data_IF_840193420152
#
_entry.id   IF_840193420152
#
_cell.length_a   1.000
_cell.length_b   1.000
_cell.length_c   1.000
_cell.angle_alpha   90.00
_cell.angle_beta   90.00
_cell.angle_gamma   90.00
#
_symmetry.space_group_name_H-M   'P 1'
#
loop_
_entity.id
_entity.type
_entity.pdbx_description
1 polymer ?
#
# COMPACT_ATOMS: atom_id res chain seq x y z
N UNK A 1 31.72 -8.29 13.74
CA UNK A 1 31.22 -7.06 14.29
C UNK A 1 31.34 -5.69 13.62
N UNK A 2 30.19 -5.78 12.47
CA UNK A 2 29.76 -4.42 11.06
C UNK A 2 29.08 -3.42 12.12
N UNK A 3 29.26 -2.61 12.92
CA UNK A 3 28.07 -1.92 13.05
C UNK A 3 27.50 -1.50 11.70
N UNK A 4 26.22 -1.66 11.31
CA UNK A 4 25.55 -0.82 10.29
C UNK A 4 26.00 0.88 10.66
N UNK A 5 26.37 1.39 9.63
CA UNK A 5 26.83 2.84 9.77
C UNK A 5 25.50 3.95 9.63
N UNK A 6 24.78 3.42 10.67
CA UNK A 6 23.15 4.40 10.72
C UNK A 6 23.85 5.75 10.54
N UNK A 7 23.82 6.41 9.59
CA UNK A 7 24.10 7.96 9.36
C UNK A 7 23.18 8.78 9.27
N UNK A 8 22.38 8.69 11.05
CA UNK A 8 21.12 9.22 11.57
C UNK A 8 22.17 10.98 11.46
N UNK A 9 21.36 11.84 11.32
CA UNK A 9 21.65 13.48 11.92
C UNK A 9 21.78 13.35 13.45
N UNK A 10 22.07 14.35 13.92
CA UNK A 10 22.07 14.23 15.52
C UNK A 10 20.55 14.30 15.93
N UNK A 11 19.77 15.38 15.19
CA UNK A 11 18.27 14.80 15.16
C UNK A 11 17.45 13.64 15.22
N UNK A 12 17.87 13.22 14.32
CA UNK A 12 17.47 11.56 13.43
C UNK A 12 18.10 10.55 15.14
N UNK A 13 19.02 10.85 15.35
CA UNK A 13 19.76 9.75 16.44
C UNK A 13 18.64 9.87 17.85
N UNK A 14 18.46 11.33 18.09
CA UNK A 14 17.24 11.95 19.42
C UNK A 14 16.14 10.79 19.15
N UNK A 15 15.82 11.40 17.62
CA UNK A 15 14.23 10.92 17.79
C UNK A 15 14.53 9.24 17.72
N UNK A 16 15.03 8.37 17.22
CA UNK A 16 15.43 6.87 17.33
C UNK A 16 15.47 6.49 18.37
N UNK A 17 15.95 7.33 19.71
CA UNK A 17 16.08 6.76 20.97
C UNK A 17 14.42 6.85 21.43
N UNK A 18 14.17 7.92 21.37
CA UNK A 18 12.79 8.34 21.39
C UNK A 18 11.66 7.40 21.35
N UNK A 19 11.75 6.81 20.11
CA UNK A 19 10.89 6.06 19.32
C UNK A 19 11.21 4.72 19.89
N UNK A 20 12.48 4.35 19.79
CA UNK A 20 12.81 3.11 20.75
C UNK A 20 12.07 2.70 22.45
N UNK A 21 12.23 3.62 23.22
CA UNK A 21 11.91 4.24 24.21
C UNK A 21 10.40 4.03 24.35
N UNK A 22 9.69 4.66 23.82
CA UNK A 22 8.29 4.67 23.76
C UNK A 22 7.76 3.29 23.09
N UNK A 23 8.09 2.62 21.86
CA UNK A 23 7.67 1.42 21.87
C UNK A 23 8.18 0.09 22.47
N UNK A 24 8.79 0.34 23.43
CA UNK A 24 8.94 -0.74 24.47
C UNK A 24 7.98 -0.92 25.05
N UNK A 25 7.12 0.19 25.73
CA UNK A 25 5.96 0.10 26.63
C UNK A 25 4.79 -0.08 25.92
N UNK A 26 4.70 0.08 24.68
CA UNK A 26 3.55 1.01 23.96
C UNK A 26 3.06 0.18 22.70
N UNK A 27 3.58 -0.88 22.83
CA UNK A 27 3.08 -1.55 21.48
C UNK A 27 2.01 -2.51 22.29
N UNK A 28 0.98 -2.70 21.84
CA UNK A 28 -0.26 -3.07 22.12
C UNK A 28 -0.73 -4.50 22.23
N UNK A 29 -1.00 -5.05 23.10
CA UNK A 29 -1.25 -6.82 23.30
C UNK A 29 -1.56 -7.05 21.82
N UNK A 30 -1.39 -8.55 21.26
CA UNK A 30 -1.76 -8.87 20.23
C UNK A 30 -3.56 -9.31 20.37
N UNK A 31 -4.37 -8.73 19.54
CA UNK A 31 -5.48 -9.38 19.79
C UNK A 31 -6.22 -10.59 19.68
N UNK A 32 -7.49 -10.80 19.93
CA UNK A 32 -7.99 -12.10 20.11
C UNK A 32 -8.46 -12.63 19.12
N UNK A 33 -8.41 -11.71 17.57
CA UNK A 33 -9.15 -12.11 16.42
C UNK A 33 -7.02 -12.28 15.57
N UNK A 34 -7.86 -13.12 14.56
CA UNK A 34 -5.90 -13.10 13.59
C UNK A 34 -5.38 -11.66 13.03
N UNK A 35 -4.48 -10.69 13.33
CA UNK A 35 -4.18 -10.02 12.86
C UNK A 35 -3.85 -9.86 11.41
N UNK A 36 -4.69 -8.85 10.58
CA UNK A 36 -4.05 -8.42 9.47
C UNK A 36 -3.18 -7.82 9.03
N UNK A 37 -2.56 -8.29 7.54
CA UNK A 37 -1.52 -7.93 6.88
C UNK A 37 -1.44 -6.27 6.39
N UNK A 38 -3.11 -6.43 5.52
CA UNK A 38 -3.25 -5.23 5.28
C UNK A 38 -4.30 -4.31 5.77
N UNK A 39 -4.98 -3.02 5.67
CA UNK A 39 -6.06 -2.09 6.08
C UNK A 39 -7.02 -2.83 5.47
N UNK A 40 -6.68 -2.96 3.84
CA UNK A 40 -7.95 -3.91 3.08
C UNK A 40 -8.59 -5.12 3.50
N UNK A 41 -8.12 -5.50 4.43
CA UNK A 41 -7.91 -7.34 5.00
C UNK A 41 -8.92 -7.06 6.64
N UNK A 42 -9.14 -5.72 6.69
CA UNK A 42 -10.18 -5.47 8.28
C UNK A 42 -11.37 -5.50 7.70
N UNK A 43 -12.01 -6.50 8.33
CA UNK A 43 -13.67 -7.02 7.49
C UNK A 43 -14.42 -6.51 8.62
N UNK A 44 -14.50 -5.62 10.40
CA UNK A 44 -15.56 -5.65 11.07
C UNK A 44 -14.74 -4.59 11.43
N UNK A 45 -15.89 -3.50 12.60
CA UNK A 45 -15.45 -2.21 13.28
C UNK A 45 -14.65 -2.74 14.40
N UNK A 46 -14.92 -4.08 15.21
CA UNK A 46 -13.91 -4.60 16.14
C UNK A 46 -12.41 -4.08 15.78
N UNK A 47 -12.18 -5.05 14.94
CA UNK A 47 -11.04 -5.09 13.99
C UNK A 47 -10.19 -4.08 14.01
N UNK A 48 -11.16 -3.09 13.20
CA UNK A 48 -10.71 -1.45 13.15
C UNK A 48 -10.56 -0.69 13.95
N UNK A 49 -11.31 -0.81 15.10
CA UNK A 49 -11.31 -0.16 16.75
C UNK A 49 -9.70 -0.40 17.03
N UNK A 50 -9.12 -1.51 16.88
CA UNK A 50 -8.01 -1.74 17.41
C UNK A 50 -6.80 -1.27 16.49
N UNK A 51 -7.09 -1.25 15.15
CA UNK A 51 -5.46 -1.21 14.29
C UNK A 51 -5.99 1.00 14.49
N UNK A 52 -7.28 1.71 14.53
CA UNK A 52 -7.08 2.67 15.37
C UNK A 52 -6.81 3.30 16.45
N UNK A 53 -7.30 2.58 17.28
CA UNK A 53 -6.46 2.73 18.95
C UNK A 53 -5.29 2.96 19.00
N UNK A 54 -4.40 2.10 17.88
CA UNK A 54 -2.62 1.70 17.53
C UNK A 54 -2.15 3.17 16.87
N UNK A 55 -2.91 3.53 15.83
CA UNK A 55 -2.44 4.44 14.80
C UNK A 55 -2.44 5.99 15.91
N UNK A 56 -3.86 6.41 16.66
CA UNK A 56 -3.82 7.38 17.55
C UNK A 56 -2.77 7.45 18.30
N UNK A 57 -2.46 6.20 18.86
CA UNK A 57 -1.09 5.96 20.30
C UNK A 57 0.21 6.37 19.45
N UNK A 58 0.51 6.00 18.52
CA UNK A 58 1.60 6.39 17.91
C UNK A 58 1.80 7.55 17.50
N UNK A 59 0.27 8.16 16.42
CA UNK A 59 0.55 9.62 16.49
C UNK A 59 0.65 10.47 17.56
N UNK A 60 -0.15 10.39 18.83
CA UNK A 60 -0.02 11.04 19.67
C UNK A 60 1.61 11.09 20.53
N UNK A 61 2.40 10.22 20.27
CA UNK A 61 3.36 9.50 20.73
C UNK A 61 4.54 10.80 19.72
N UNK A 62 4.55 11.29 18.53
CA UNK A 62 4.56 12.03 17.55
C UNK A 62 5.59 10.69 16.09
N UNK A 63 5.00 9.86 16.02
CA UNK A 63 6.09 8.83 15.38
C UNK A 63 4.94 8.65 13.80
N UNK A 64 4.25 9.12 13.98
CA UNK A 64 3.17 9.75 12.75
C UNK A 64 3.29 11.00 12.30
N UNK A 65 3.36 11.13 10.97
CA UNK A 65 3.12 12.55 10.54
C UNK A 65 4.64 13.55 10.77
N UNK A 66 5.55 12.75 10.85
CA UNK A 66 6.92 13.30 11.39
C UNK A 66 7.65 14.52 10.86
N UNK A 67 7.27 13.98 9.45
CA UNK A 67 8.07 15.23 8.69
C UNK A 67 6.94 16.12 8.06
N UNK A 68 5.24 16.56 8.40
CA UNK A 68 4.68 17.59 8.54
C UNK A 68 4.99 18.19 8.89
N UNK A 69 4.60 19.84 8.23
CA UNK A 69 4.57 21.19 9.59
C UNK A 69 3.34 20.41 10.94
N UNK A 70 4.24 21.38 11.67
CA UNK A 70 3.36 21.25 13.33
C UNK A 70 1.52 21.94 12.99
N UNK A 71 1.73 22.93 11.97
CA UNK A 71 0.87 23.89 11.89
C UNK A 71 -0.79 22.99 11.04
N UNK A 72 -0.26 21.76 10.51
CA UNK A 72 -1.10 20.37 9.95
C UNK A 72 -0.97 19.28 10.52
N UNK A 73 -0.59 19.38 12.00
CA UNK A 73 -0.65 18.52 13.06
C UNK A 73 0.41 17.74 12.83
N UNK A 74 1.82 17.83 12.37
CA UNK A 74 2.78 16.98 11.97
C UNK A 74 3.81 17.21 12.81
N UNK A 75 5.16 16.59 13.16
CA UNK A 75 5.71 16.86 14.14
C UNK A 75 6.87 18.07 13.24
N UNK A 76 7.14 18.32 12.80
CA UNK A 76 8.30 19.90 11.68
C UNK A 76 9.12 19.10 12.04
N UNK A 77 9.78 17.84 11.78
CA UNK A 77 11.04 17.17 11.78
C UNK A 77 11.32 17.04 10.32
N UNK A 78 12.81 16.73 10.25
CA UNK A 78 13.55 16.70 8.90
C UNK A 78 13.59 15.00 8.35
N UNK A 79 12.89 13.87 7.30
CA UNK A 79 13.17 13.01 7.11
C UNK A 79 13.29 11.89 8.59
N UNK A 80 12.50 12.07 9.76
CA UNK A 80 12.13 11.48 10.75
C UNK A 80 11.19 10.57 11.21
N UNK A 81 10.23 10.83 9.63
CA UNK A 81 9.47 9.69 9.59
C UNK A 81 9.73 8.00 8.98
N UNK A 82 10.78 8.17 8.36
CA UNK A 82 11.88 6.62 8.04
C UNK A 82 12.00 6.71 9.29
N UNK A 83 12.68 6.98 10.08
CA UNK A 83 13.26 6.63 11.29
C UNK A 83 12.24 5.77 11.86
N UNK A 84 11.10 6.76 12.48
CA UNK A 84 9.89 5.83 13.01
C UNK A 84 9.21 4.58 12.29
N UNK A 85 9.20 4.79 10.96
CA UNK A 85 8.94 3.44 10.16
C UNK A 85 10.20 1.95 10.72
N UNK A 86 11.65 2.62 10.55
CA UNK A 86 12.13 1.76 10.81
C UNK A 86 12.20 0.93 12.25
N UNK A 87 12.09 1.60 13.66
CA UNK A 87 12.34 1.29 14.99
C UNK A 87 10.06 0.80 14.86
N UNK A 88 9.53 1.23 14.13
CA UNK A 88 8.03 0.43 14.10
C UNK A 88 8.35 -0.97 13.85
N UNK A 89 8.79 -1.16 12.36
CA UNK A 89 8.97 -2.80 11.74
C UNK A 89 9.64 -3.48 12.33
N UNK A 90 10.81 -2.88 13.46
CA UNK A 90 11.78 -3.77 14.34
C UNK A 90 10.89 -4.28 15.88
N UNK A 91 10.10 -3.56 16.14
CA UNK A 91 9.52 -3.84 17.29
C UNK A 91 8.18 -4.52 16.42
N UNK A 92 7.65 -4.81 15.39
CA UNK A 92 6.65 -5.58 14.82
C UNK A 92 5.63 -5.04 15.43
N UNK A 93 5.41 -3.99 15.18
CA UNK A 93 3.77 -3.39 15.66
C UNK A 93 2.84 -3.55 14.70
N UNK A 94 1.15 -3.71 15.38
CA UNK A 94 0.25 -3.60 14.39
C UNK A 94 0.33 -2.68 13.23
N UNK A 95 -0.43 -2.88 12.08
CA UNK A 95 -0.80 -2.29 10.78
C UNK A 95 -1.20 -0.88 11.09
N UNK A 96 -1.00 0.33 10.43
CA UNK A 96 -1.77 1.05 10.16
C UNK A 96 -3.32 1.34 9.54
N UNK A 97 -4.89 1.03 10.12
CA UNK A 97 -5.92 1.09 9.20
C UNK A 97 -5.59 2.02 7.89
N UNK A 98 -5.38 3.19 8.08
CA UNK A 98 -5.50 4.10 7.73
C UNK A 98 -4.15 4.40 6.54
N UNK A 99 -3.82 3.54 6.12
CA UNK A 99 -2.53 4.10 4.62
C UNK A 99 -3.21 4.60 3.82
N UNK A 100 -4.23 3.99 2.75
CA UNK A 100 -4.78 5.41 2.11
C UNK A 100 -4.92 6.76 2.29
N UNK A 101 -5.40 6.77 3.21
CA UNK A 101 -4.99 8.52 4.16
C UNK A 101 -3.49 8.84 4.30
N UNK A 102 -2.59 7.94 4.93
CA UNK A 102 -1.33 8.04 5.17
C UNK A 102 -0.19 8.27 3.69
N UNK A 103 -0.71 7.68 3.19
CA UNK A 103 0.43 7.09 1.95
C UNK A 103 -0.13 7.48 0.69
N UNK A 104 -1.63 8.40 0.54
CA UNK A 104 -1.93 9.11 -0.95
C UNK A 104 -2.71 10.33 -0.54
N UNK A 105 -3.60 10.33 0.68
CA UNK A 105 -4.37 11.54 0.47
C UNK A 105 -3.78 12.27 1.23
N UNK A 106 -2.84 12.30 2.42
CA UNK A 106 -2.09 13.41 3.09
C UNK A 106 -1.17 13.84 1.85
N UNK A 107 -0.06 13.20 1.48
CA UNK A 107 0.92 14.21 0.96
C UNK A 107 0.02 14.45 -0.80
N UNK A 108 -1.07 14.31 -1.10
CA UNK A 108 -1.93 15.11 -2.21
C UNK A 108 -2.47 15.97 -1.63
N UNK A 109 -3.04 16.22 -0.53
CA UNK A 109 -3.92 17.53 0.14
C UNK A 109 -2.37 18.64 0.40
N UNK A 110 -1.23 17.83 1.18
CA UNK A 110 0.08 18.50 1.79
C UNK A 110 -0.02 19.40 0.45
N UNK A 111 0.54 18.65 -0.78
CA UNK A 111 1.19 19.58 -1.86
C UNK A 111 -0.13 20.68 -3.06
N UNK A 112 -0.95 19.96 -3.41
CA UNK A 112 -2.39 20.78 -3.82
C UNK A 112 -3.69 21.05 -3.12
N UNK A 113 -3.40 21.00 -1.71
CA UNK A 113 -5.01 21.53 -0.96
C UNK A 113 -4.66 23.31 -0.68
N UNK A 114 -5.84 23.83 -0.64
CA UNK A 114 -5.91 24.94 0.03
C UNK A 114 -5.11 24.75 1.05
N UNK A 115 -4.60 26.21 1.98
CA UNK A 115 -4.49 26.47 3.54
C UNK A 115 -5.24 25.75 4.37
N UNK A 116 -6.76 26.24 4.20
CA UNK A 116 -8.11 25.62 4.87
C UNK A 116 -8.42 24.32 4.59
N UNK A 117 -7.99 23.48 3.72
CA UNK A 117 -8.11 21.92 3.35
C UNK A 117 -6.92 21.19 4.26
N UNK A 118 -5.86 21.65 4.49
CA UNK A 118 -4.45 21.11 4.88
C UNK A 118 -4.79 21.43 6.82
N UNK A 119 -5.26 22.15 7.05
CA UNK A 119 -5.44 22.72 8.58
C UNK A 119 -6.72 22.22 8.67
N UNK A 120 -7.48 21.85 7.84
CA UNK A 120 -8.72 21.01 8.58
C UNK A 120 -8.21 19.71 8.47
N UNK A 121 -8.34 18.96 7.24
CA UNK A 121 -8.00 17.53 7.42
C UNK A 121 -7.17 16.98 7.69
N UNK A 122 -5.63 17.32 7.61
CA UNK A 122 -4.29 16.32 7.78
C UNK A 122 -4.21 16.44 9.21
N UNK A 123 -4.54 17.29 10.00
CA UNK A 123 -4.84 16.67 11.83
C UNK A 123 -5.22 15.18 11.64
N UNK A 124 -6.52 15.43 11.57
CA UNK A 124 -7.48 14.34 11.61
C UNK A 124 -7.15 12.75 11.00
N UNK A 125 -6.80 13.14 9.90
CA UNK A 125 -6.17 12.39 9.03
C UNK A 125 -5.04 11.31 9.37
N UNK A 126 -3.72 12.35 9.68
CA UNK A 126 -2.60 11.69 10.18
C UNK A 126 -2.84 11.33 11.67
N UNK A 127 -4.03 11.39 11.97
CA UNK A 127 -4.17 10.70 14.04
C UNK A 127 -4.84 9.34 13.58
N UNK A 128 -5.69 9.29 12.47
CA UNK A 128 -6.72 8.31 12.05
C UNK A 128 -8.17 8.61 12.65
N UNK A 129 -8.71 9.96 13.32
CA UNK A 129 -9.90 9.85 13.44
C UNK A 129 -10.97 10.02 12.40
N UNK A 130 -10.21 10.24 11.13
CA UNK A 130 -11.15 9.98 10.01
C UNK A 130 -9.85 9.60 8.87
N UNK A 131 -10.55 8.33 8.10
CA UNK A 131 -10.50 7.22 7.34
C UNK A 131 -10.72 7.42 6.27
N UNK A 132 -9.77 6.91 5.28
CA UNK A 132 -9.52 7.80 3.91
C UNK A 132 -9.75 6.26 2.43
N UNK A 133 -10.47 6.46 1.75
CA UNK A 133 -9.77 5.95 0.72
C UNK A 133 -10.22 6.68 -0.71
N UNK A 134 -9.82 5.56 -1.95
CA UNK A 134 -9.42 6.24 -3.43
C UNK A 134 -10.57 5.32 -4.63
N UNK A 135 -11.20 7.01 -4.91
CA UNK A 135 -11.87 6.30 -5.92
C UNK A 135 -11.45 7.11 -7.55
N UNK A 136 -10.68 6.13 -8.04
CA UNK A 136 -10.17 5.94 -9.54
C UNK A 136 -10.39 4.88 -9.97
N UNK A 137 -10.15 4.45 -9.79
CA UNK A 137 -10.23 2.46 -11.28
C UNK A 137 -11.99 3.20 -11.34
N UNK A 138 -12.10 2.74 -12.56
CA UNK A 138 -13.79 2.37 -12.93
C UNK A 138 -13.73 0.76 -13.97
N UNK A 139 -14.63 0.35 -13.74
CA UNK A 139 -14.65 -1.18 -14.99
C UNK A 139 -13.95 -0.60 -16.05
N UNK A 140 -14.07 0.32 -16.66
CA UNK A 140 -13.46 0.83 -18.03
C UNK A 140 -11.87 1.35 -18.13
N UNK A 141 -11.47 1.80 -16.56
CA UNK A 141 -10.71 2.65 -16.82
C UNK A 141 -9.73 2.43 -15.74
N UNK A 142 -8.84 1.65 -15.32
CA UNK A 142 -7.24 0.80 -15.06
C UNK A 142 -6.11 1.41 -15.32
N UNK A 143 -5.31 1.14 -16.00
CA UNK A 143 -4.38 1.36 -16.99
C UNK A 143 -3.88 2.53 -17.34
N UNK A 144 -4.89 3.04 -18.03
CA UNK A 144 -5.37 4.02 -18.50
C UNK A 144 -6.69 4.78 -17.99
N UNK A 145 -5.57 5.25 -16.45
CA UNK A 145 -6.74 6.28 -15.65
C UNK A 145 -7.20 7.40 -16.06
N UNK A 146 -6.48 7.90 -17.47
CA UNK A 146 -6.79 9.27 -17.80
C UNK A 146 -7.87 9.41 -18.70
N UNK A 147 -8.60 8.08 -18.86
CA UNK A 147 -9.87 7.67 -19.80
C UNK A 147 -10.92 7.19 -18.85
N UNK A 148 -10.91 8.15 -17.45
CA UNK A 148 -12.25 7.73 -16.89
C UNK A 148 -12.86 8.58 -17.09
N UNK A 149 -15.06 8.06 -16.71
CA UNK A 149 -15.77 8.67 -17.07
C UNK A 149 -16.40 9.13 -16.10
N UNK A 150 -16.68 8.95 -14.60
CA UNK A 150 -16.95 9.37 -13.47
C UNK A 150 -17.16 10.91 -13.51
N UNK A 151 -18.15 11.63 -13.72
CA UNK A 151 -18.52 12.87 -14.45
C UNK A 151 -18.71 14.02 -13.46
N UNK A 152 -18.19 15.65 -12.91
CA UNK A 152 -18.19 16.02 -12.66
C UNK A 152 -19.06 17.50 -13.31
N UNK A 153 -20.36 17.84 -13.10
CA UNK A 153 -20.92 18.93 -13.79
C UNK A 153 -20.50 19.91 -12.53
N UNK A 154 -19.90 21.12 -13.25
CA UNK A 154 -19.77 22.69 -12.25
C UNK A 154 -21.17 23.01 -12.09
N UNK A 155 -21.98 23.52 -11.43
CA UNK A 155 -23.28 24.12 -11.22
C UNK A 155 -23.00 25.74 -10.61
N UNK A 156 -23.41 26.48 -10.94
CA UNK A 156 -23.48 28.33 -10.96
C UNK A 156 -23.40 28.48 -9.49
N UNK A 157 -23.60 27.91 -8.12
CA UNK A 157 -23.49 28.03 -6.82
C UNK A 157 -22.22 27.66 -6.11
N UNK A 158 -20.98 27.22 -6.99
CA UNK A 158 -19.68 26.39 -6.72
C UNK A 158 -19.81 25.66 -6.03
N UNK A 159 -20.79 24.65 -6.47
CA UNK A 159 -20.86 23.52 -6.29
C UNK A 159 -21.02 22.50 -7.96
N UNK A 160 -20.42 20.92 -7.06
CA UNK A 160 -20.49 20.28 -8.50
C UNK A 160 -21.02 19.15 -8.14
N UNK A 161 -21.91 18.28 -9.24
CA UNK A 161 -22.95 17.44 -9.08
C UNK A 161 -22.20 16.25 -9.73
N UNK A 162 -21.68 15.00 -9.03
CA UNK A 162 -21.33 14.12 -9.42
C UNK A 162 -21.44 12.93 -9.61
N UNK A 163 -21.50 12.49 -11.01
CA UNK A 163 -22.22 10.87 -11.33
C UNK A 163 -21.27 10.04 -11.68
N UNK A 164 -21.69 8.36 -11.29
CA UNK A 164 -20.09 7.57 -11.79
C UNK A 164 -20.36 6.30 -11.20
N UNK A 165 -19.23 5.60 -11.52
CA UNK A 165 -19.28 4.15 -11.09
C UNK A 165 -17.41 3.97 -10.91
N UNK A 166 -16.97 4.00 -9.58
CA UNK A 166 -15.72 3.60 -9.30
C UNK A 166 -15.62 2.06 -8.90
N UNK A 167 -14.59 1.39 -9.22
CA UNK A 167 -14.00 0.26 -8.58
C UNK A 167 -12.58 -0.01 -8.02
N UNK A 168 -12.55 -0.93 -7.25
CA UNK A 168 -11.14 -1.73 -6.67
C UNK A 168 -10.46 -0.20 -5.58
N UNK A 169 -11.55 0.29 -4.65
CA UNK A 169 -11.69 0.86 -3.49
C UNK A 169 -11.04 0.26 -2.56
N UNK A 170 -10.57 0.45 -1.65
CA UNK A 170 -10.18 -0.18 -0.44
C UNK A 170 -10.72 0.81 0.35
N UNK A 171 -11.12 -0.08 1.59
CA UNK A 171 -11.97 0.51 2.92
C UNK A 171 -12.96 0.92 2.85
N UNK A 172 -13.43 1.15 1.83
CA UNK A 172 -14.58 2.55 1.48
C UNK A 172 -15.88 2.58 2.70
N UNK A 173 -16.56 1.17 2.99
CA UNK A 173 -17.10 1.15 3.72
C UNK A 173 -16.69 1.57 4.71
N UNK A 174 -15.88 1.88 5.27
CA UNK A 174 -15.12 2.53 6.75
C UNK A 174 -14.78 4.23 6.76
N UNK A 175 -14.33 4.56 5.00
CA UNK A 175 -14.11 5.82 4.92
C UNK A 175 -15.00 6.67 5.42
N UNK A 176 -14.42 8.13 5.92
CA UNK A 176 -14.90 9.23 6.15
C UNK A 176 -14.71 10.15 5.12
N UNK A 177 -13.82 10.30 3.91
CA UNK A 177 -13.39 10.59 2.73
C UNK A 177 -13.28 10.41 1.97
N UNK A 178 -13.22 10.53 0.78
CA UNK A 178 -12.69 9.71 -0.54
C UNK A 178 -11.89 10.56 -1.16
N UNK A 179 -10.57 10.30 -1.94
CA UNK A 179 -9.89 11.56 -2.92
C UNK A 179 -10.06 10.63 -4.43
N UNK A 180 -10.80 11.75 -5.15
CA UNK A 180 -11.57 11.14 -5.84
C UNK A 180 -10.95 11.85 -7.30
N UNK A 181 -10.68 11.26 -8.27
CA UNK A 181 -10.66 11.78 -9.96
C UNK A 181 -12.28 11.53 -10.46
N UNK A 182 -12.19 12.40 -11.21
CA UNK A 182 -13.18 12.69 -12.11
C UNK A 182 -13.20 13.49 -13.24
N UNK A 183 -13.85 13.34 -14.38
CA UNK A 183 -13.87 14.15 -15.83
C UNK A 183 -14.78 15.30 -15.50
N UNK A 184 -14.43 16.54 -15.83
CA UNK A 184 -14.94 17.63 -15.93
C UNK A 184 -15.46 18.21 -17.43
N UNK A 185 -14.71 17.63 -18.24
CA UNK A 185 -14.96 18.17 -20.01
C UNK A 185 -14.06 16.79 -20.62
N UNK A 186 -14.88 16.86 -21.44
CA UNK A 186 -14.61 15.65 -22.40
C UNK A 186 -13.74 15.96 -24.19
N UNK A 187 -13.50 16.90 -24.02
CA UNK A 187 -12.68 17.77 -25.16
C UNK A 187 -11.29 17.32 -25.16
N UNK A 188 -10.87 17.22 -23.88
CA UNK A 188 -9.53 17.14 -23.40
C UNK A 188 -9.49 15.41 -22.64
N UNK A 189 -8.76 14.65 -22.86
CA UNK A 189 -8.63 13.68 -22.41
C UNK A 189 -7.40 13.82 -20.75
N UNK A 190 -6.47 14.79 -20.59
CA UNK A 190 -5.80 14.81 -19.46
C UNK A 190 -6.14 16.47 -18.80
N UNK A 191 -6.46 17.57 -19.66
CA UNK A 191 -6.99 18.58 -18.79
C UNK A 191 -8.23 18.40 -18.53
N UNK A 192 -9.20 17.89 -19.14
CA UNK A 192 -10.64 17.87 -18.92
C UNK A 192 -10.70 16.70 -17.44
N UNK A 193 -9.46 16.54 -16.49
CA UNK A 193 -9.52 16.15 -15.43
C UNK A 193 -9.82 16.98 -13.98
N UNK A 194 -10.49 16.61 -12.79
CA UNK A 194 -10.55 17.28 -11.50
C UNK A 194 -10.19 16.42 -10.62
N UNK A 195 -9.47 16.97 -9.24
CA UNK A 195 -9.61 15.89 -8.22
C UNK A 195 -10.05 16.81 -7.01
N UNK A 196 -10.81 15.99 -6.13
CA UNK A 196 -11.42 16.51 -5.11
C UNK A 196 -11.31 15.60 -3.89
N UNK A 197 -11.51 16.15 -2.67
CA UNK A 197 -11.61 15.36 -1.43
C UNK A 197 -13.24 15.54 -1.33
N UNK A 198 -13.69 14.34 -1.14
CA UNK A 198 -15.31 14.29 -1.02
C UNK A 198 -15.59 13.53 0.52
N UNK A 199 -16.51 14.01 1.02
CA UNK A 199 -16.95 13.67 2.22
C UNK A 199 -17.89 12.37 2.25
N UNK A 200 -17.76 11.38 2.40
CA UNK A 200 -18.48 9.99 1.39
C UNK A 200 -19.05 9.41 3.04
N UNK A 201 -19.00 9.60 3.66
CA UNK A 201 -19.66 8.92 5.21
C UNK A 201 -20.61 9.92 5.13
N UNK A 202 -21.08 10.99 5.00
CA UNK A 202 -22.56 11.56 5.44
C UNK A 202 -23.69 11.10 4.10
N UNK A 203 -22.54 10.64 2.46
CA UNK A 203 -23.81 10.88 1.54
C UNK A 203 -23.96 8.74 1.23
N UNK A 204 -23.47 7.70 2.32
CA UNK A 204 -23.73 6.93 2.50
C UNK A 204 -24.96 6.68 2.42
N UNK A 205 -25.60 5.67 1.65
CA UNK A 205 -27.38 5.16 1.37
C UNK A 205 -27.98 5.88 0.85
N UNK A 206 -27.47 7.34 0.56
CA UNK A 206 -27.88 8.58 -0.37
C UNK A 206 -27.52 8.23 -1.70
N UNK A 207 -26.51 9.36 -1.89
CA UNK A 207 -25.77 9.72 -3.52
C UNK A 207 -24.80 8.81 -3.89
N UNK A 208 -24.48 7.95 -2.41
CA UNK A 208 -23.27 7.15 -2.52
C UNK A 208 -23.72 5.73 -2.00
N UNK A 209 -23.74 4.97 -3.14
CA UNK A 209 -23.88 3.64 -2.87
C UNK A 209 -22.19 3.15 -2.77
N UNK A 210 -22.16 1.81 -1.39
CA UNK A 210 -21.19 0.91 -1.48
C UNK A 210 -21.19 0.22 -1.67
N UNK A 211 -20.52 -1.42 -2.57
CA UNK A 211 -21.26 -2.60 -2.42
C UNK A 211 -19.32 -3.06 -2.64
N UNK A 212 -19.09 -4.17 -1.38
CA UNK A 212 -18.05 -4.66 -2.11
C UNK A 212 -17.98 -5.67 -2.46
N UNK A 213 -16.85 -6.05 -3.34
CA UNK A 213 -16.24 -6.65 -4.09
C UNK A 213 -15.50 -8.40 -3.80
N UNK A 214 -15.90 -9.21 -4.07
CA UNK A 214 -15.64 -10.83 -4.07
C UNK A 214 -14.48 -11.15 -4.89
N UNK A 215 -13.37 -11.38 -4.01
CA UNK A 215 -12.28 -11.58 -4.86
C UNK A 215 -12.46 -13.21 -4.83
N UNK A 216 -11.20 -13.57 -5.84
CA UNK A 216 -10.92 -15.08 -6.29
C UNK A 216 -10.48 -15.77 -5.23
N UNK A 217 -9.81 -14.95 -3.73
CA UNK A 217 -9.70 -15.75 -2.69
C UNK A 217 -11.16 -15.76 -2.05
N UNK A 218 -11.97 -15.55 -2.50
CA UNK A 218 -12.97 -15.07 -1.15
C UNK A 218 -13.33 -14.64 -0.08
N UNK A 219 -12.56 -13.51 0.26
CA UNK A 219 -12.30 -12.46 0.70
C UNK A 219 -12.48 -10.94 -0.10
N UNK A 220 -13.36 -9.85 1.18
CA UNK A 220 -13.57 -8.70 0.79
C UNK A 220 -12.38 -7.75 0.79
N UNK A 221 -12.97 -6.54 0.99
CA UNK A 221 -11.43 -5.48 1.09
C UNK A 221 -11.69 -4.70 -0.03
N UNK A 222 -12.02 -4.48 -0.97
CA UNK A 222 -12.19 -3.57 -2.14
C UNK A 222 -13.68 -3.60 -1.99
N UNK A 223 -14.40 -2.30 -2.46
CA UNK A 223 -15.37 -2.28 -3.03
C UNK A 223 -15.57 -1.65 -4.24
N UNK A 224 -16.71 -1.53 -4.84
CA UNK A 224 -17.12 -0.67 -5.81
C UNK A 224 -18.40 0.64 -5.58
N UNK A 225 -17.82 2.14 -5.73
CA UNK A 225 -18.61 2.88 -5.47
C UNK A 225 -19.72 3.59 -6.67
N UNK A 226 -21.02 3.86 -6.38
CA UNK A 226 -21.69 4.36 -7.22
C UNK A 226 -22.21 5.73 -7.03
N UNK A 227 -21.70 6.27 -7.27
CA UNK A 227 -22.34 8.26 -7.48
C UNK A 227 -23.65 8.40 -8.58
N UNK A 228 -24.44 8.56 -7.40
CA UNK A 228 -25.38 9.08 -8.36
C UNK A 228 -26.08 10.54 -7.37
N UNK A 229 -25.69 11.53 -8.07
CA UNK A 229 -25.88 13.54 -8.00
C UNK A 229 -25.29 13.69 -6.78
N UNK A 230 -24.54 13.03 -6.23
CA UNK A 230 -23.10 13.83 -5.32
C UNK A 230 -23.02 15.12 -5.33
N UNK A 231 -23.53 16.09 -4.57
CA UNK A 231 -23.27 17.01 -4.75
C UNK A 231 -21.94 17.75 -3.68
N UNK A 232 -20.83 18.20 -4.00
CA UNK A 232 -19.51 18.87 -3.74
C UNK A 232 -19.00 20.11 -4.03
N UNK A 233 -18.85 20.29 -3.03
CA UNK A 233 -18.54 21.79 -2.70
C UNK A 233 -17.30 22.16 -3.55
N UNK A 234 -16.98 23.68 -4.29
CA UNK A 234 -16.01 23.86 -5.18
C UNK A 234 -14.40 24.03 -4.12
N UNK A 235 -14.75 24.45 -2.63
CA UNK A 235 -13.39 23.94 -1.69
C UNK A 235 -12.90 23.00 -1.38
N UNK A 236 -13.50 21.98 -1.61
CA UNK A 236 -13.23 20.78 -1.90
C UNK A 236 -12.56 20.09 -3.06
N UNK A 237 -11.94 20.82 -3.75
CA UNK A 237 -11.28 20.72 -4.72
C UNK A 237 -9.86 20.55 -5.14
N UNK A 238 -9.14 19.71 -5.19
CA UNK A 238 -7.46 20.08 -4.76
C UNK A 238 -6.59 20.38 -6.55
N UNK A 239 -6.25 21.81 -6.27
CA UNK A 239 -5.82 22.67 -7.32
C UNK A 239 -6.62 23.28 -8.15
N UNK A 240 -6.30 23.61 -9.44
CA UNK A 240 -7.40 24.45 -10.33
C UNK A 240 -7.83 22.94 -11.26
N UNK A 241 -9.02 23.59 -11.84
CA UNK A 241 -9.93 22.67 -12.37
C UNK A 241 -9.42 22.90 -14.26
N UNK A 242 -9.36 21.38 -14.32
CA UNK A 242 -8.50 20.57 -15.22
C UNK A 242 -7.40 20.30 -14.75
N UNK A 243 -6.60 20.58 -13.32
CA UNK A 243 -5.49 19.83 -13.17
C UNK A 243 -5.29 18.39 -12.24
N UNK A 244 -6.56 18.02 -12.59
CA UNK A 244 -6.72 16.77 -11.59
C UNK A 244 -5.38 15.74 -12.32
N UNK A 245 -5.10 15.80 -13.29
CA UNK A 245 -4.31 14.51 -13.70
C UNK A 245 -3.09 14.90 -13.06
N UNK A 246 -2.51 16.48 -12.94
CA UNK A 246 -1.25 16.28 -12.37
C UNK A 246 -1.63 16.13 -11.04
N UNK A 247 -2.72 16.08 -9.88
CA UNK A 247 -2.53 15.78 -8.63
C UNK A 247 -2.66 14.16 -8.70
N UNK A 248 -3.70 13.81 -9.56
CA UNK A 248 -3.13 12.42 -9.55
C UNK A 248 -1.72 11.72 -9.84
N UNK A 249 -0.98 12.58 -10.46
CA UNK A 249 0.76 11.88 -10.90
C UNK A 249 1.15 12.30 -9.60
N UNK A 250 1.11 12.86 -8.68
CA UNK A 250 1.44 12.74 -7.09
C UNK A 250 0.89 11.70 -6.28
N UNK A 251 -0.37 11.59 -6.37
CA UNK A 251 -0.97 10.62 -5.71
C UNK A 251 -0.11 9.37 -6.16
N UNK A 252 -0.35 8.74 -7.05
CA UNK A 252 0.66 7.62 -8.01
C UNK A 252 1.80 7.71 -7.47
N UNK A 253 2.17 8.40 -7.46
CA UNK A 253 4.05 8.79 -6.59
C UNK A 253 4.43 8.77 -5.45
N UNK A 254 3.58 8.85 -4.55
CA UNK A 254 3.53 8.43 -3.43
C UNK A 254 2.92 6.96 -3.05
N UNK A 255 2.03 6.25 -3.87
CA UNK A 255 1.34 5.08 -3.86
C UNK A 255 2.40 4.29 -3.85
N UNK A 256 3.62 4.52 -5.07
CA UNK A 256 4.51 3.64 -5.74
C UNK A 256 5.85 3.73 -4.77
N UNK A 257 5.87 5.01 -3.18
CA UNK A 257 7.37 4.83 -2.55
C UNK A 257 8.00 5.49 -3.21
N UNK A 258 7.66 6.36 -4.50
CA UNK A 258 8.69 6.83 -5.21
C UNK A 258 8.10 8.80 -5.41
N UNK A 259 7.18 9.02 -4.30
CA UNK A 259 6.96 10.58 -3.80
C UNK A 259 7.79 11.21 -2.69
N UNK A 260 7.77 12.88 -2.46
CA UNK A 260 8.82 13.23 -2.14
C UNK A 260 8.94 13.23 -0.51
N UNK A 261 7.60 12.94 0.28
CA UNK A 261 7.04 12.55 1.66
C UNK A 261 7.38 11.47 1.64
N UNK A 262 7.84 11.25 2.85
CA UNK A 262 8.00 9.24 3.52
C UNK A 262 6.29 9.34 3.81
N UNK A 263 6.05 8.11 3.34
CA UNK A 263 4.49 7.52 4.11
C UNK A 263 4.66 7.01 5.39
N UNK A 264 3.70 7.27 6.46
CA UNK A 264 4.00 6.58 7.92
C UNK A 264 3.54 5.07 7.49
N UNK A 265 4.09 4.55 7.86
CA UNK A 265 4.28 2.72 7.58
C UNK A 265 4.65 2.16 9.51
N UNK A 266 3.90 1.28 9.71
CA UNK A 266 3.85 0.21 10.50
C UNK A 266 4.38 -0.74 10.65
N UNK A 267 4.93 -1.68 10.61
CA UNK A 267 5.73 -3.07 10.85
C UNK A 267 4.14 -4.00 10.64
N UNK A 268 4.14 -4.87 9.64
CA UNK A 268 3.22 -5.89 9.76
C UNK A 268 3.17 -6.84 10.49
N UNK A 269 2.51 -7.32 11.33
CA UNK A 269 2.88 -8.52 12.42
C UNK A 269 2.83 -10.19 11.62
N UNK A 270 3.91 -10.22 11.45
CA UNK A 270 4.60 -11.40 10.69
C UNK A 270 5.23 -12.35 12.22
N UNK A 271 3.85 -13.61 12.43
CA UNK A 271 3.94 -14.05 13.11
C UNK A 271 5.88 -14.83 13.89
N UNK A 272 6.15 -14.82 14.50
CA UNK A 272 6.86 -16.13 15.22
C UNK A 272 6.08 -16.26 16.32
N UNK A 273 5.25 -17.44 16.24
CA UNK A 273 4.69 -18.06 17.58
C UNK A 273 6.35 -18.99 18.38
N UNK A 274 7.06 -18.40 18.06
CA UNK A 274 8.38 -18.95 19.10
C UNK A 274 9.42 -17.38 19.56
N UNK A 275 9.62 -17.33 20.75
CA UNK A 275 10.54 -16.69 21.00
C UNK A 275 12.09 -17.41 20.81
N UNK A 276 12.22 -16.81 19.38
CA UNK A 276 13.37 -16.56 18.69
C UNK A 276 14.04 -15.73 18.63
N UNK A 277 15.46 -15.49 18.83
CA UNK A 277 16.03 -14.29 19.03
C UNK A 277 16.24 -13.88 17.42
N UNK A 278 16.22 -12.47 17.58
CA UNK A 278 16.40 -11.34 17.08
C UNK A 278 16.67 -11.99 15.11
N UNK A 279 16.27 -12.40 14.59
CA UNK A 279 16.24 -12.69 13.22
C UNK A 279 17.38 -11.57 12.44
N UNK A 280 18.77 -12.17 12.35
CA UNK A 280 19.78 -11.59 12.37
C UNK A 280 19.08 -10.70 10.61
N UNK A 281 18.48 -9.28 10.51
CA UNK A 281 18.30 -8.76 9.33
C UNK A 281 18.95 -9.62 8.03
N UNK A 282 20.13 -9.48 7.89
CA UNK A 282 20.58 -10.69 6.99
C UNK A 282 20.70 -11.80 6.43
N UNK A 283 20.01 -12.60 7.69
CA UNK A 283 19.62 -13.65 7.42
C UNK A 283 18.26 -13.93 6.40
N UNK A 284 18.36 -14.48 4.70
CA UNK A 284 17.03 -14.97 4.06
C UNK A 284 16.56 -16.10 4.25
N UNK A 285 15.30 -16.01 4.80
CA UNK A 285 14.61 -17.11 4.70
C UNK A 285 14.24 -17.57 2.98
N UNK A 286 14.37 -18.70 2.73
CA UNK A 286 13.93 -19.73 1.81
C UNK A 286 12.46 -20.57 1.72
N UNK A 287 11.29 -20.05 1.97
CA UNK A 287 10.20 -20.84 2.53
C UNK A 287 9.73 -21.78 0.99
N UNK A 288 10.25 -21.69 0.04
CA UNK A 288 10.00 -22.33 -1.40
C UNK A 288 11.08 -23.95 -0.76
N UNK A 289 12.46 -23.61 -0.17
CA UNK A 289 13.46 -24.66 0.10
C UNK A 289 12.78 -25.65 1.03
N UNK A 290 11.51 -24.86 2.09
CA UNK A 290 11.30 -25.27 3.36
C UNK A 290 10.28 -26.09 2.83
N UNK A 291 9.35 -25.99 1.95
CA UNK A 291 8.41 -26.19 1.26
C UNK A 291 8.92 -27.62 0.97
N UNK A 292 9.86 -27.35 -0.30
CA UNK A 292 10.25 -28.70 -1.06
C UNK A 292 10.80 -30.01 -0.03
N UNK A 293 11.61 -29.35 0.79
CA UNK A 293 11.79 -30.54 1.44
C UNK A 293 10.98 -31.39 2.48
N UNK A 294 9.69 -30.55 2.48
CA UNK A 294 8.66 -30.96 3.98
C UNK A 294 7.21 -32.07 2.51
N UNK A 295 7.39 -31.14 1.42
CA UNK A 295 6.47 -32.46 0.45
C UNK A 295 6.98 -33.61 0.01
N UNK A 296 6.48 -34.34 -0.01
CA UNK A 296 6.91 -35.60 -0.49
C UNK A 296 6.34 -35.81 -2.44
N UNK A 297 7.43 -36.35 -3.16
CA UNK A 297 7.25 -36.63 -4.55
C UNK A 297 7.79 -37.90 -5.07
N UNK A 298 6.95 -38.22 -5.19
CA UNK A 298 6.88 -40.47 -5.99
C UNK A 298 7.97 -41.11 -4.41
N UNK A 299 7.66 -40.71 -3.56
CA UNK A 299 8.30 -41.04 -1.92
C UNK A 299 9.14 -40.62 -1.69
N UNK A 300 9.67 -39.46 -2.14
CA UNK A 300 11.14 -38.77 -1.55
C UNK A 300 10.49 -37.34 -1.04
N UNK A 301 11.55 -36.74 -0.54
CA UNK A 301 11.81 -34.97 -0.62
C UNK A 301 11.61 -34.33 -2.11
N UNK A 302 10.48 -33.77 -2.43
CA UNK A 302 10.25 -33.19 -3.41
C UNK A 302 11.57 -32.26 -3.74
N UNK A 303 12.53 -31.53 -3.29
CA UNK A 303 13.88 -31.16 -3.11
C UNK A 303 14.94 -32.33 -3.86
N UNK A 304 14.78 -33.58 -3.72
CA UNK A 304 15.25 -34.57 -4.14
C UNK A 304 15.39 -35.04 -6.14
N UNK A 305 13.82 -34.22 -6.55
CA UNK A 305 13.54 -34.12 -7.80
C UNK A 305 14.44 -32.98 -8.53
N UNK A 306 15.82 -33.81 -9.46
CA UNK A 306 16.37 -32.33 -10.31
C UNK A 306 15.78 -31.28 -10.64
N UNK A 307 14.57 -31.44 -11.08
CA UNK A 307 14.10 -30.40 -11.40
C UNK A 307 13.15 -29.35 -10.43
N UNK A 308 12.93 -30.20 -9.69
CA UNK A 308 11.77 -29.14 -8.51
C UNK A 308 13.37 -28.07 -8.10
N UNK A 309 14.48 -29.33 -7.64
CA UNK A 309 15.49 -28.36 -6.90
C UNK A 309 16.26 -27.37 -7.75
N UNK A 310 16.07 -27.03 -9.43
CA UNK A 310 17.22 -26.26 -9.74
C UNK A 310 16.04 -25.59 -10.15
N UNK A 311 14.67 -25.71 -10.28
CA UNK A 311 13.59 -24.16 -9.82
C UNK A 311 13.92 -23.57 -9.08
N UNK A 312 13.90 -24.04 -7.44
CA UNK A 312 14.35 -23.68 -6.25
C UNK A 312 15.10 -22.89 -5.95
N UNK A 313 16.80 -23.09 -6.13
CA UNK A 313 17.72 -22.49 -6.75
C UNK A 313 17.44 -21.15 -7.24
N UNK A 314 16.86 -21.38 -8.88
CA UNK A 314 16.93 -20.13 -9.03
C UNK A 314 15.85 -19.08 -8.80
N UNK A 315 14.97 -19.44 -7.74
CA UNK A 315 14.08 -18.72 -6.98
C UNK A 315 14.71 -18.27 -6.15
N UNK A 316 15.65 -19.02 -5.17
CA UNK A 316 16.17 -18.22 -4.39
C UNK A 316 17.41 -17.20 -4.77
N UNK A 317 17.92 -17.55 -5.50
CA UNK A 317 19.07 -16.85 -6.54
C UNK A 317 18.40 -15.29 -6.95
N UNK A 318 17.28 -15.41 -7.82
CA UNK A 318 16.01 -13.96 -7.50
C UNK A 318 15.53 -13.22 -6.26
N UNK A 319 15.48 -14.01 -5.58
CA UNK A 319 15.19 -13.82 -3.92
C UNK A 319 16.68 -12.81 -3.48
N UNK A 320 17.64 -13.46 -3.75
CA UNK A 320 18.61 -12.49 -3.42
C UNK A 320 19.24 -11.70 -4.10
N UNK A 321 19.00 -11.42 -5.04
CA UNK A 321 19.21 -10.48 -6.14
C UNK A 321 18.63 -9.20 -5.81
N UNK A 322 16.99 -9.31 -5.95
CA UNK A 322 15.41 -8.40 -5.22
C UNK A 322 16.17 -7.92 -3.97
N UNK A 323 16.36 -8.56 -3.18
CA UNK A 323 17.16 -8.13 -1.81
C UNK A 323 18.19 -7.09 -2.07
N UNK A 324 19.32 -7.22 -2.62
CA UNK A 324 20.51 -6.75 -2.83
C UNK A 324 20.35 -5.56 -3.30
N UNK A 325 19.03 -5.69 -4.22
CA UNK A 325 18.94 -4.48 -5.42
C UNK A 325 18.12 -3.42 -4.43
N UNK A 326 17.44 -3.86 -3.41
CA UNK A 326 16.71 -2.42 -2.74
C UNK A 326 17.88 -2.37 -1.34
N UNK A 327 19.12 -2.88 -1.29
CA UNK A 327 20.21 -2.16 -0.53
C UNK A 327 20.79 -1.32 -0.95
N UNK A 328 20.71 -0.69 -2.63
CA UNK A 328 21.35 0.17 -3.66
C UNK A 328 20.81 1.16 -3.10
N UNK A 329 19.33 1.33 -2.69
CA UNK A 329 18.97 2.21 -2.35
C UNK A 329 19.64 3.53 -1.26
N UNK A 330 20.23 2.91 -0.75
CA UNK A 330 20.96 3.23 0.59
C UNK A 330 22.39 3.79 0.05
N UNK A 331 22.50 3.59 -1.15
CA UNK A 331 24.44 3.50 -1.57
C UNK A 331 24.15 5.18 -2.02
N UNK A 332 24.76 6.38 -1.51
CA UNK A 332 25.69 7.62 -1.81
C UNK A 332 25.99 7.56 -3.18
N UNK A 333 25.53 8.38 -4.27
CA UNK A 333 25.80 8.21 -5.81
C UNK A 333 25.02 7.31 -6.42
N UNK A 334 24.13 6.61 -6.49
CA UNK A 334 23.05 6.03 -7.04
C UNK A 334 22.03 6.76 -7.01
N UNK A 335 21.99 7.76 -8.08
CA UNK A 335 21.09 8.72 -7.96
C UNK A 335 19.84 8.75 -8.14
N UNK A 336 19.14 7.69 -8.99
CA UNK A 336 17.78 7.29 -9.38
C UNK A 336 17.31 6.44 -8.18
N UNK A 337 16.62 6.91 -7.30
CA UNK A 337 16.29 6.19 -6.42
C UNK A 337 14.69 6.03 -7.04
N UNK A 338 13.75 6.37 -7.99
CA UNK A 338 12.68 6.42 -8.23
C UNK A 338 12.71 5.01 -9.35
N UNK A 339 14.03 4.73 -10.39
CA UNK A 339 14.45 3.50 -11.01
C UNK A 339 14.32 2.71 -9.89
N UNK A 340 14.92 2.29 -8.96
CA UNK A 340 15.16 0.87 -7.77
C UNK A 340 14.03 0.70 -7.34
N UNK A 341 12.86 2.40 -6.92
CA UNK A 341 11.74 1.91 -6.62
C UNK A 341 10.66 1.26 -7.64
N UNK A 342 10.74 1.64 -8.80
CA UNK A 342 9.81 1.20 -10.34
C UNK A 342 10.26 -0.49 -10.31
N UNK A 343 11.67 -0.61 -10.20
CA UNK A 343 12.26 -2.21 -10.31
C UNK A 343 11.71 -2.92 -9.92
N UNK A 344 11.93 -2.43 -8.14
CA UNK A 344 11.61 -3.17 -7.01
C UNK A 344 9.94 -3.88 -6.84
N UNK A 345 8.82 -3.13 -7.54
CA UNK A 345 7.49 -3.43 -7.68
C UNK A 345 7.85 -4.47 -8.60
N UNK A 346 7.93 -4.03 -9.85
CA UNK A 346 7.61 -5.17 -10.58
C UNK A 346 8.71 -6.27 -10.59
N UNK A 347 9.70 -6.60 -10.44
CA UNK A 347 10.40 -7.75 -9.55
C UNK A 347 9.63 -8.37 -8.94
N UNK A 348 9.36 -7.81 -7.66
CA UNK A 348 9.09 -8.10 -6.37
C UNK A 348 7.41 -9.13 -6.74
N UNK A 349 6.80 -8.33 -7.26
CA UNK A 349 5.27 -9.34 -7.51
C UNK A 349 5.23 -10.10 -8.69
N UNK A 350 6.33 -9.96 -10.08
CA UNK A 350 6.53 -11.04 -10.62
C UNK A 350 6.96 -12.37 -9.80
N UNK A 351 8.34 -11.94 -8.96
CA UNK A 351 8.91 -13.09 -8.00
C UNK A 351 7.43 -13.82 -7.03
N UNK A 352 7.01 -12.84 -6.63
CA UNK A 352 6.01 -13.51 -5.76
C UNK A 352 4.89 -14.72 -6.52
N UNK A 353 4.37 -14.27 -7.72
CA UNK A 353 3.56 -15.02 -8.53
C UNK A 353 4.35 -16.71 -9.28
N UNK A 354 5.33 -16.10 -9.28
CA UNK A 354 6.57 -17.04 -9.57
C UNK A 354 6.44 -18.11 -8.85
N UNK A 355 6.88 -17.46 -7.42
CA UNK A 355 7.52 -18.26 -6.21
C UNK A 355 5.65 -18.95 -5.40
N UNK A 356 4.73 -18.39 -5.71
CA UNK A 356 3.30 -19.27 -5.50
C UNK A 356 2.96 -19.77 -6.33
N UNK A 357 3.27 -20.43 -7.82
CA UNK A 357 3.25 -21.08 -8.97
C UNK A 357 4.14 -22.31 -8.51
N UNK A 358 5.13 -22.05 -8.04
CA UNK A 358 6.18 -23.30 -7.94
C UNK A 358 5.85 -23.96 -6.96
N UNK A 359 5.15 -23.07 -5.61
CA UNK A 359 4.86 -23.83 -4.63
C UNK A 359 4.02 -24.97 -4.82
N UNK A 360 3.07 -24.17 -5.23
CA UNK A 360 1.84 -25.16 -5.81
C UNK A 360 2.50 -27.03 -6.75
N UNK A 361 3.55 -26.65 -7.41
CA UNK A 361 4.16 -27.27 -7.96
C UNK A 361 4.83 -28.13 -6.97
N UNK A 362 5.07 -28.03 -6.14
CA UNK A 362 6.05 -28.81 -5.46
C UNK A 362 4.65 -29.50 -4.46
N UNK A 363 4.07 -28.85 -4.15
CA UNK A 363 3.09 -29.72 -3.08
C UNK A 363 2.39 -30.51 -4.00
N UNK A 364 2.28 -30.41 -5.49
CA UNK A 364 1.55 -31.46 -6.25
C UNK A 364 -0.27 -31.74 -5.56
N UNK A 365 -0.13 -32.88 -5.55
CA UNK A 365 -2.24 -32.44 -5.33
C UNK A 365 -2.66 -32.07 -3.64
N UNK A 366 -1.64 -31.74 -3.01
CA UNK A 366 -1.86 -31.28 -1.81
C UNK A 366 -1.72 -29.44 -2.16
N UNK A 367 -1.79 -28.83 -3.30
CA UNK A 367 -1.16 -27.80 -3.24
C UNK A 367 -2.70 -27.28 -3.94
N UNK A 368 -3.96 -27.93 -3.97
CA UNK A 368 -5.18 -27.61 -4.20
C UNK A 368 -5.79 -27.41 -2.93
N UNK A 369 -5.34 -27.64 -1.78
CA UNK A 369 -5.88 -28.06 -0.24
C UNK A 369 -5.89 -26.18 0.63
N UNK A 370 -7.50 -26.03 0.77
CA UNK A 370 -7.37 -24.67 1.85
C UNK A 370 -6.88 -24.57 2.69
N UNK A 371 -6.90 -23.00 3.27
CA UNK A 371 -6.29 -22.97 4.47
C UNK A 371 -7.48 -23.68 5.46
N UNK A 372 -8.29 -23.97 5.56
CA UNK A 372 -9.27 -24.63 6.15
C UNK A 372 -9.37 -25.99 6.45
N UNK A 373 -8.37 -26.46 5.58
CA UNK A 373 -7.88 -28.14 5.43
C UNK A 373 -6.87 -28.31 6.09
N UNK A 374 -7.01 -29.16 7.53
CA UNK A 374 -6.13 -29.62 8.17
C UNK A 374 -4.87 -30.50 7.43
N UNK A 375 -4.61 -31.29 6.20
CA UNK A 375 -3.67 -31.74 5.56
C UNK A 375 -2.59 -31.10 4.44
N UNK A 376 -3.20 -29.56 4.45
CA UNK A 376 -2.71 -28.19 3.79
C UNK A 376 -1.45 -28.22 3.86
N UNK A 377 -0.52 -28.71 2.52
CA UNK A 377 0.62 -27.83 3.06
C UNK A 377 0.71 -26.42 3.77
N UNK A 378 1.97 -26.52 4.85
CA UNK A 378 1.84 -25.15 5.23
C UNK A 378 1.02 -24.49 5.62
N UNK A 379 -0.37 -25.24 6.19
CA UNK A 379 -1.66 -24.62 6.63
C UNK A 379 -2.22 -23.66 5.47
N UNK A 380 -1.98 -24.41 3.89
CA UNK A 380 -2.89 -23.53 2.81
C UNK A 380 -2.46 -22.22 2.01
N UNK A 381 -1.62 -21.90 2.94
CA UNK A 381 -0.85 -20.38 2.05
C UNK A 381 -0.59 -20.04 0.89
N UNK A 382 -0.50 -21.64 0.23
CA UNK A 382 0.01 -21.67 -1.07
C UNK A 382 -0.76 -21.34 -2.13
N UNK A 383 -2.13 -21.94 -1.85
CA UNK A 383 -3.06 -21.23 -2.54
C UNK A 383 -3.53 -20.20 -2.86
N UNK A 384 -3.55 -19.70 -1.46
CA UNK A 384 -4.31 -18.58 -1.07
C UNK A 384 -3.25 -17.12 -2.09
N UNK A 385 -1.95 -17.64 -1.60
CA UNK A 385 -0.86 -16.40 -2.29
C UNK A 385 -0.58 -17.10 -3.53
N UNK A 386 -0.87 -17.67 -4.12
CA UNK A 386 -1.10 -18.09 -5.96
C UNK A 386 -2.46 -17.09 -6.44
N UNK A 387 -3.36 -17.13 -5.64
CA UNK A 387 -4.74 -16.21 -6.25
C UNK A 387 -4.68 -15.00 -6.26
N UNK A 388 -3.92 -14.74 -5.02
CA UNK A 388 -3.60 -13.26 -4.73
C UNK A 388 -2.55 -12.50 -5.25
N UNK A 389 -1.94 -13.20 -5.77
CA UNK A 389 -0.45 -12.63 -6.60
C UNK A 389 -0.70 -12.09 -8.09
N UNK A 390 -1.74 -12.53 -8.41
CA UNK A 390 -2.33 -11.57 -10.43
C UNK A 390 -2.87 -10.57 -9.35
N UNK A 391 -3.35 -9.93 -8.18
CA UNK A 391 -3.32 -8.48 -7.90
C UNK A 391 -2.38 -7.90 -7.96
N UNK A 392 -0.88 -8.38 -7.28
CA UNK A 392 0.07 -7.84 -7.40
C UNK A 392 0.57 -6.99 -8.49
N UNK A 393 0.51 -7.85 -9.35
CA UNK A 393 1.25 -7.83 -11.30
C UNK A 393 -0.07 -6.84 -11.89
N UNK A 394 -0.85 -6.77 -11.19
CA UNK A 394 -1.95 -5.93 -11.42
C UNK A 394 -2.18 -4.04 -10.94
N UNK A 395 -2.09 -4.59 -9.78
CA UNK A 395 -2.06 -3.07 -8.88
C UNK A 395 -1.09 -1.96 -9.24
N UNK A 396 -1.40 -0.60 -8.60
CA UNK A 396 -0.12 -0.08 -8.52
C UNK A 396 0.69 0.10 -10.34
N UNK A 397 -0.35 -0.16 -11.31
CA UNK A 397 0.17 -0.57 -12.27
C UNK A 397 0.91 -1.81 -13.08
N UNK A 398 0.19 -2.03 -13.74
CA UNK A 398 0.47 -3.61 -14.49
C UNK A 398 2.12 -3.51 -14.16
N UNK A 399 2.90 -4.88 -14.56
CA UNK A 399 3.75 -5.10 -14.78
C UNK A 399 4.18 -4.18 -16.55
N UNK A 400 3.51 -4.29 -17.26
CA UNK A 400 3.47 -3.74 -18.35
C UNK A 400 3.83 -2.32 -18.81
N UNK A 401 2.85 -1.73 -17.69
CA UNK A 401 3.32 -0.03 -17.15
C UNK A 401 4.13 0.44 -16.14
N UNK A 402 4.86 -0.70 -15.50
CA UNK A 402 6.15 -0.46 -14.99
C UNK A 402 6.99 -0.92 -15.61
N UNK A 403 7.06 -1.39 -16.72
CA UNK A 403 8.14 -1.48 -18.23
C UNK A 403 8.21 -0.52 -18.86
N UNK A 404 7.31 -0.18 -19.01
CA UNK A 404 7.32 1.61 -20.09
C UNK A 404 7.95 2.79 -19.06
N UNK A 405 7.27 2.44 -17.74
CA UNK A 405 7.84 3.58 -17.00
C UNK A 405 9.12 3.98 -17.05
N UNK A 406 9.77 2.52 -16.85
CA UNK A 406 11.45 2.22 -16.64
C UNK A 406 11.71 2.28 -18.63
N UNK A 407 11.40 2.04 -19.30
CA UNK A 407 11.95 2.14 -20.86
C UNK A 407 11.84 4.06 -21.20
N UNK A 408 11.08 4.74 -20.81
CA UNK A 408 10.39 5.96 -21.37
C UNK A 408 11.08 6.81 -20.17
N UNK A 409 10.99 7.07 -19.26
CA UNK A 409 11.34 7.81 -18.13
C UNK A 409 12.60 7.85 -17.52
N UNK A 410 12.95 6.63 -17.52
CA UNK A 410 14.36 6.31 -17.00
C UNK A 410 15.51 5.63 -17.65
N UNK A 411 15.13 4.66 -18.72
CA UNK A 411 16.04 4.51 -20.02
C UNK A 411 16.19 5.47 -21.04
N UNK A 412 15.14 6.59 -20.88
CA UNK A 412 15.09 8.04 -22.44
C UNK A 412 14.28 6.50 -23.32
N UNK A 413 13.85 5.89 -23.63
CA UNK A 413 13.46 5.31 -24.84
C UNK A 413 12.43 5.42 -25.20
N UNK A 414 12.29 5.58 -26.62
CA UNK A 414 10.90 5.96 -27.47
C UNK A 414 9.48 5.44 -26.75
N UNK A 415 8.73 6.44 -26.70
CA UNK A 415 6.94 5.96 -26.40
C UNK A 415 6.52 5.42 -27.17
N UNK A 416 6.46 3.60 -26.89
CA UNK A 416 5.49 3.25 -27.92
C UNK A 416 4.23 3.93 -28.37
N UNK A 417 4.05 4.03 -30.26
CA UNK A 417 3.11 4.59 -30.03
C UNK A 417 1.51 3.90 -30.14
#
# INVERSE_FOLDING_TARGET
>A
MTESTNRDTPEQAEFRQHCREWLTTNVPALPDFKPVNSGAEVATDEHLAYYIAWQKSAYDAGLVGCDYPSEYGGGGRTRCQSVANQEMLRAETPIFPGIIGLGMAAPTIFFHGSEDLKKRLLPKLLRGDELWCQGFSEPGAGSDLASVQTFAERKADNKWVINGHKVWTSTAQFATWMILLARNDKSDKYNGLTYFVVPIKSELGKSVTVRPLIKITGETGFNEEIFEGLVVDDSYRLDDVGKGWTVAMTTLAHERGAGPMTTPASGGQGKSDAKEKQPDSNRIEFPLLKLAKNCARNGKPAIDDPVIRDKVMNMMIRQVGIKQNRRLRGVAGLADRQRLTLQDKLLGTEYLQDAAALALEIAGPGGTLSQFDADAPDGGKWPLAYLSSFGGTIAAGTSEIQRNILGERILGLDKSK
#
